data_IF_592190408799
#
_entry.id   IF_592190408799
#
_cell.length_a   1.000
_cell.length_b   1.000
_cell.length_c   1.000
_cell.angle_alpha   90.00
_cell.angle_beta   90.00
_cell.angle_gamma   90.00
#
_symmetry.space_group_name_H-M   'P 1'
#
loop_
_entity.id
_entity.type
_entity.pdbx_description
1 polymer ?
#
# COMPACT_ATOMS: atom_id res chain seq x y z
N UNK A 1 -6.47 -13.01 14.40
CA UNK A 1 -6.59 -11.74 14.80
C UNK A 1 -5.36 -10.90 14.27
N UNK A 2 -5.94 -9.38 13.76
CA UNK A 2 -5.54 -8.74 13.17
C UNK A 2 -4.26 -7.60 13.72
N UNK A 3 -2.68 -8.08 13.50
CA UNK A 3 -2.06 -7.42 14.07
C UNK A 3 -1.16 -6.09 13.44
N UNK A 4 -1.05 -4.70 14.04
CA UNK A 4 -0.74 -3.85 13.05
C UNK A 4 0.59 -4.02 12.92
N UNK A 5 1.14 -4.05 11.47
CA UNK A 5 2.26 -3.85 11.11
C UNK A 5 3.06 -2.15 11.34
N UNK A 6 4.24 -2.25 11.72
CA UNK A 6 5.28 -1.04 12.00
C UNK A 6 5.01 0.06 10.58
N UNK A 7 4.81 1.32 10.57
CA UNK A 7 5.03 2.00 10.02
C UNK A 7 6.30 2.69 9.81
N UNK A 8 6.82 3.22 8.37
CA UNK A 8 8.68 3.99 8.18
C UNK A 8 8.08 5.06 8.63
N UNK A 9 9.25 6.06 8.42
CA UNK A 9 8.88 7.06 8.99
C UNK A 9 8.57 8.11 7.17
N UNK A 10 9.22 7.98 5.84
CA UNK A 10 9.24 8.68 4.65
C UNK A 10 8.69 7.89 3.62
N UNK A 11 8.14 6.17 3.47
CA UNK A 11 7.95 6.23 2.93
C UNK A 11 6.20 6.90 2.21
N UNK A 12 6.33 6.69 1.35
CA UNK A 12 4.95 7.66 0.41
C UNK A 12 3.81 7.07 0.39
N UNK A 13 3.78 5.42 1.05
CA UNK A 13 2.31 4.63 1.37
C UNK A 13 2.30 4.68 2.50
N UNK A 14 3.05 4.29 3.49
CA UNK A 14 3.34 4.14 4.82
C UNK A 14 3.55 5.31 5.91
N UNK A 15 4.85 5.94 5.66
CA UNK A 15 5.75 6.91 6.17
C UNK A 15 4.82 7.68 6.98
N UNK A 16 4.58 8.47 8.59
CA UNK A 16 4.08 8.94 9.06
C UNK A 16 4.34 10.09 9.09
N UNK A 17 5.93 10.33 8.64
CA UNK A 17 6.29 11.96 8.63
C UNK A 17 6.18 12.50 7.28
N UNK A 18 5.50 11.47 5.79
CA UNK A 18 5.95 12.26 4.85
C UNK A 18 4.84 13.06 4.95
N UNK A 19 4.43 14.32 4.42
CA UNK A 19 3.19 15.03 4.47
C UNK A 19 2.34 14.32 2.74
N UNK A 20 3.18 14.65 2.01
CA UNK A 20 2.78 14.23 1.01
C UNK A 20 2.41 12.88 0.91
N UNK A 21 2.95 11.99 1.98
CA UNK A 21 2.17 10.41 1.72
C UNK A 21 0.75 10.11 1.91
N UNK A 22 0.42 8.56 1.59
CA UNK A 22 -0.70 8.33 1.66
C UNK A 22 -1.05 7.68 3.66
N UNK A 23 -0.01 7.79 4.20
CA UNK A 23 0.05 7.23 5.56
C UNK A 23 -0.63 6.12 6.12
N UNK A 24 -0.77 5.09 5.23
CA UNK A 24 -2.10 4.16 5.49
C UNK A 24 -1.26 2.91 6.33
N UNK A 25 -1.92 2.43 7.15
CA UNK A 25 -1.54 1.25 8.10
C UNK A 25 -1.91 -0.18 7.85
N UNK A 26 -1.67 -0.91 7.72
CA UNK A 26 -1.20 -2.42 7.23
C UNK A 26 -1.42 -2.98 8.51
N UNK A 27 -2.20 -4.28 8.22
CA UNK A 27 -2.77 -5.19 9.71
C UNK A 27 -2.44 -6.53 9.08
N UNK A 28 -1.83 -7.23 9.98
CA UNK A 28 -1.17 -8.89 9.28
C UNK A 28 -2.38 -9.70 10.42
N UNK A 29 -2.36 -10.53 9.69
CA UNK A 29 -3.23 -11.93 10.46
C UNK A 29 -2.03 -13.30 10.19
N UNK A 30 -2.61 -14.10 10.62
CA UNK A 30 -1.29 -15.45 10.36
C UNK A 30 -1.74 -15.93 9.08
N UNK A 31 -2.59 -15.41 7.93
CA UNK A 31 -2.54 -15.87 6.49
C UNK A 31 -2.24 -14.90 5.18
N UNK A 32 -2.54 -13.48 6.59
CA UNK A 32 -2.61 -12.44 4.92
C UNK A 32 -2.62 -11.37 5.87
N UNK A 33 -2.17 -10.17 4.89
CA UNK A 33 -1.65 -8.61 4.92
C UNK A 33 -2.92 -8.01 4.19
N UNK A 34 -3.59 -6.71 4.71
CA UNK A 34 -4.19 -5.74 4.35
C UNK A 34 -4.47 -4.51 5.00
N UNK A 35 -4.85 -3.62 4.22
CA UNK A 35 -4.57 -2.40 4.52
C UNK A 35 -6.27 -1.81 3.75
N UNK A 36 -6.95 -0.45 4.03
CA UNK A 36 -7.82 0.22 3.94
C UNK A 36 -7.41 1.52 3.59
N UNK A 37 -8.21 2.41 2.38
CA UNK A 37 -7.69 3.80 2.36
C UNK A 37 -8.99 4.12 1.52
N UNK A 38 -9.36 5.50 1.69
CA UNK A 38 -10.15 6.06 0.88
C UNK A 38 -8.82 7.24 0.43
N UNK A 39 -8.75 7.22 -1.04
CA UNK A 39 -7.85 8.41 -1.63
C UNK A 39 -8.29 9.46 -1.64
N UNK A 40 -7.39 10.64 -1.17
CA UNK A 40 -7.70 11.73 -1.51
C UNK A 40 -7.97 12.67 -2.55
N UNK A 41 -8.68 13.61 -2.70
CA UNK A 41 -8.64 14.57 -4.02
C UNK A 41 -7.25 14.53 -4.37
N UNK A 42 -6.22 15.05 -4.28
CA UNK A 42 -5.06 14.90 -4.87
C UNK A 42 -4.51 13.63 -5.74
N UNK A 43 -4.62 12.77 -4.80
CA UNK A 43 -4.49 11.81 -5.56
C UNK A 43 -5.47 10.89 -6.13
N UNK A 44 -6.00 11.49 -7.14
CA UNK A 44 -6.97 11.07 -8.33
C UNK A 44 -6.56 11.36 -9.46
N UNK A 45 -6.98 10.87 -10.75
CA UNK A 45 -7.00 10.73 -12.08
C UNK A 45 -8.34 11.82 -12.86
N UNK A 46 -8.51 11.35 -13.39
CA UNK A 46 -9.67 11.86 -13.84
C UNK A 46 -10.94 12.19 -12.37
N UNK A 47 -11.79 12.92 -12.58
CA UNK A 47 -12.83 13.15 -11.27
C UNK A 47 -13.29 12.11 -10.53
N UNK A 48 -13.28 11.74 -9.71
CA UNK A 48 -13.58 10.42 -8.72
C UNK A 48 -13.43 9.27 -8.87
N UNK A 49 -11.96 9.30 -9.77
CA UNK A 49 -11.31 7.76 -9.89
C UNK A 49 -9.98 8.34 -9.57
N UNK A 50 -9.37 6.98 -8.69
CA UNK A 50 -8.60 7.13 -8.19
C UNK A 50 -7.43 7.10 -9.19
N UNK A 51 -5.82 7.47 -9.07
CA UNK A 51 -5.00 7.60 -10.30
C UNK A 51 -4.35 5.80 -10.20
N UNK A 52 -4.60 5.69 -11.40
CA UNK A 52 -4.07 4.40 -11.58
C UNK A 52 -2.01 4.10 -11.01
N UNK A 53 -1.11 4.73 -11.08
CA UNK A 53 -0.11 5.04 -10.61
C UNK A 53 -0.29 4.77 -8.97
N UNK A 54 -1.20 5.20 -8.09
CA UNK A 54 -1.37 5.49 -6.81
C UNK A 54 -1.84 4.19 -6.27
N UNK A 55 -2.43 3.83 -7.08
CA UNK A 55 -3.07 2.02 -6.89
C UNK A 55 -2.10 1.72 -6.97
N UNK A 56 -1.13 1.60 -7.76
CA UNK A 56 -0.22 0.65 -8.02
C UNK A 56 0.91 0.45 -7.59
N UNK A 57 1.21 1.70 -6.80
CA UNK A 57 1.85 1.82 -5.11
C UNK A 57 1.53 1.05 -4.21
N UNK A 58 0.25 1.51 -4.19
CA UNK A 58 -0.47 0.50 -2.63
C UNK A 58 -0.37 -1.13 -2.69
N UNK A 59 -0.63 -1.34 -4.40
CA UNK A 59 -0.28 -3.11 -4.31
C UNK A 59 0.92 -3.38 -4.47
N UNK A 60 1.30 -2.80 -4.51
CA UNK A 60 3.41 -2.66 -4.45
C UNK A 60 3.50 -3.16 -3.04
N UNK A 61 3.05 -1.68 -2.19
CA UNK A 61 3.61 -1.71 -1.06
C UNK A 61 2.77 -3.43 -0.20
N UNK A 62 1.25 -3.75 -0.25
CA UNK A 62 0.78 -4.70 0.38
C UNK A 62 1.52 -6.04 0.06
N UNK A 63 1.72 -6.44 -1.22
CA UNK A 63 2.84 -7.41 -2.11
C UNK A 63 3.84 -7.53 -0.91
N UNK A 64 4.46 -6.37 -1.22
CA UNK A 64 6.12 -6.34 -0.20
C UNK A 64 5.56 -6.68 1.32
N UNK A 65 5.03 -6.45 1.61
CA UNK A 65 3.91 -6.71 3.45
C UNK A 65 3.89 -7.93 3.46
N UNK A 66 2.73 -8.38 2.39
CA UNK A 66 2.70 -9.64 2.36
C UNK A 66 4.15 -10.76 2.90
N UNK A 67 4.99 -10.64 2.06
CA UNK A 67 6.34 -11.27 1.87
C UNK A 67 7.39 -10.84 3.44
N UNK A 68 7.06 -10.02 3.69
CA UNK A 68 8.41 -9.50 4.85
C UNK A 68 7.01 -9.99 6.30
N UNK A 69 5.73 -9.78 6.26
CA UNK A 69 5.35 -10.05 7.28
C UNK A 69 4.84 -11.59 7.89
N UNK A 70 4.57 -12.48 6.07
CA UNK A 70 4.19 -13.90 6.62
C UNK A 70 5.44 -14.74 6.45
N UNK A 71 6.48 -14.36 5.96
CA UNK A 71 7.51 -15.06 5.42
C UNK A 71 8.57 -14.87 6.05
N UNK A 72 9.26 -13.18 7.35
CA UNK A 72 10.20 -12.76 7.73
C UNK A 72 11.66 -12.60 6.91
N UNK A 73 11.21 -11.93 5.68
CA UNK A 73 11.89 -11.76 4.75
C UNK A 73 11.67 -10.32 3.75
N UNK A 74 13.05 -9.93 3.86
CA UNK A 74 12.74 -8.72 3.37
C UNK A 74 12.64 -8.50 1.82
N UNK A 75 12.10 -7.57 1.15
CA UNK A 75 11.75 -7.39 -0.76
C UNK A 75 11.83 -6.53 -1.12
N UNK A 76 11.91 -6.58 -2.27
CA UNK A 76 11.89 -5.25 -3.05
C UNK A 76 11.16 -5.61 -4.51
N UNK A 77 10.28 -4.83 -5.19
CA UNK A 77 9.82 -5.49 -6.02
C UNK A 77 10.80 -5.40 -7.46
N UNK A 78 11.36 -6.12 -8.31
CA UNK A 78 11.98 -6.22 -9.91
C UNK A 78 10.80 -6.05 -10.92
N UNK A 79 9.47 -6.45 -10.75
CA UNK A 79 8.50 -6.25 -12.16
C UNK A 79 7.16 -6.24 -11.43
N UNK A 80 6.26 -5.28 -11.69
CA UNK A 80 4.69 -5.27 -11.08
C UNK A 80 4.13 -4.81 -12.86
N UNK A 81 2.90 -6.04 -12.59
CA UNK A 81 2.04 -6.01 -14.07
C UNK A 81 1.27 -5.31 -13.87
N UNK A 82 -0.37 -5.11 -14.16
CA UNK A 82 -1.18 -4.51 -13.15
C UNK A 82 -2.44 -4.72 -14.50
N UNK A 83 -3.70 -5.03 -14.42
CA UNK A 83 -4.84 -4.95 -15.41
C UNK A 83 -5.52 -4.30 -14.33
N UNK A 84 -6.33 -3.09 -14.82
CA UNK A 84 -7.49 -2.45 -14.62
C UNK A 84 -8.67 -2.84 -15.34
N UNK A 85 -9.68 -3.51 -14.54
CA UNK A 85 -10.98 -4.05 -14.79
C UNK A 85 -12.22 -2.97 -14.75
N UNK A 86 -11.96 -2.06 -13.51
CA UNK A 86 -13.05 -1.21 -13.23
C UNK A 86 -12.48 -0.42 -12.70
N UNK A 87 -13.55 1.03 -12.42
CA UNK A 87 -12.48 1.75 -11.22
C UNK A 87 -13.34 2.20 -9.84
#
# INVERSE_FOLDING_TARGET
MWTKQPNSDLCFVCGLDNPVGLQLTFWQSADRVRSRCQLPEPYQSWPNIGHGGVISALLDEVMARAVIGLHDAFAVSVKLALRFHDN
#
